data_IF_598194455530
#
_entry.id   IF_598194455530
#
_cell.length_a   1.000
_cell.length_b   1.000
_cell.length_c   1.000
_cell.angle_alpha   90.00
_cell.angle_beta   90.00
_cell.angle_gamma   90.00
#
_symmetry.space_group_name_H-M   'P 1'
#
loop_
_entity.id
_entity.type
_entity.pdbx_description
1 polymer ?
#
# COMPACT_ATOMS: atom_id res chain seq x y z
N UNK A 1 1.33 0.72 -16.35
CA UNK A 1 0.12 1.83 -16.70
C UNK A 1 0.92 2.67 -17.52
N UNK A 2 1.80 3.53 -17.05
CA UNK A 2 2.61 4.23 -17.89
C UNK A 2 2.86 4.17 -18.95
N UNK A 3 3.32 3.04 -20.18
CA UNK A 3 3.58 2.51 -21.10
C UNK A 3 2.82 3.07 -22.44
N UNK A 4 1.76 2.78 -22.08
CA UNK A 4 0.29 2.40 -22.52
C UNK A 4 -0.27 4.51 -22.58
N UNK A 5 0.25 5.27 -21.93
CA UNK A 5 0.18 6.76 -22.14
C UNK A 5 0.78 7.64 -23.31
N UNK A 6 1.84 6.47 -23.61
CA UNK A 6 2.57 7.28 -25.00
C UNK A 6 2.59 6.40 -26.03
N UNK A 7 2.19 5.04 -26.00
CA UNK A 7 2.03 3.61 -26.67
C UNK A 7 0.63 3.66 -26.99
N UNK A 8 -0.15 3.64 -28.77
CA UNK A 8 -1.27 2.80 -28.88
C UNK A 8 -1.30 1.52 -29.03
N UNK A 9 -2.47 0.84 -28.20
CA UNK A 9 -2.64 -0.62 -27.67
C UNK A 9 -2.93 -1.55 -28.89
N UNK A 10 -3.25 -1.56 -29.86
CA UNK A 10 -3.43 -1.50 -31.31
C UNK A 10 -2.16 -1.97 -31.65
N UNK A 11 -1.26 -1.36 -31.47
CA UNK A 11 0.21 -1.70 -32.37
C UNK A 11 0.69 -2.75 -31.64
N UNK A 12 0.85 -2.99 -30.16
CA UNK A 12 1.38 -3.74 -29.43
C UNK A 12 0.90 -5.23 -29.33
N UNK A 13 1.21 -6.08 -29.13
CA UNK A 13 0.68 -7.33 -27.86
C UNK A 13 0.51 -7.36 -27.04
N UNK A 14 -0.57 -6.76 -26.38
CA UNK A 14 -0.92 -6.73 -24.99
C UNK A 14 -0.34 -7.71 -23.90
N UNK A 15 -0.56 -9.09 -24.50
CA UNK A 15 0.23 -10.14 -23.56
C UNK A 15 1.39 -9.79 -23.39
N UNK A 16 2.12 -10.23 -24.64
CA UNK A 16 3.30 -9.33 -24.35
C UNK A 16 4.24 -9.30 -23.31
N UNK A 17 3.49 -7.64 -23.88
CA UNK A 17 3.72 -6.10 -23.08
C UNK A 17 3.02 -6.72 -21.29
N UNK A 18 2.44 -7.41 -21.18
CA UNK A 18 1.78 -7.85 -19.47
C UNK A 18 3.10 -8.77 -19.22
N UNK A 19 3.19 -9.42 -19.46
CA UNK A 19 4.46 -10.68 -19.39
C UNK A 19 5.63 -10.19 -19.24
N UNK A 20 6.08 -8.97 -19.64
CA UNK A 20 7.28 -8.48 -19.64
C UNK A 20 7.43 -7.68 -18.33
N UNK A 21 6.47 -6.50 -18.46
CA UNK A 21 6.07 -5.70 -16.96
C UNK A 21 6.22 -6.64 -16.30
N UNK A 22 5.29 -7.84 -15.64
CA UNK A 22 5.40 -8.46 -14.61
C UNK A 22 7.03 -8.96 -14.28
N UNK A 23 7.60 -9.22 -15.42
CA UNK A 23 9.13 -10.11 -15.23
C UNK A 23 9.76 -8.44 -14.79
N UNK A 24 9.62 -7.24 -15.24
CA UNK A 24 10.85 -6.57 -15.03
C UNK A 24 10.34 -6.12 -13.79
N UNK A 25 9.59 -5.75 -13.36
CA UNK A 25 8.50 -5.40 -11.70
C UNK A 25 9.62 -6.63 -10.84
N UNK A 26 9.43 -7.71 -10.83
CA UNK A 26 10.05 -9.10 -9.84
C UNK A 26 11.38 -8.82 -10.45
N UNK A 27 12.09 -8.23 -11.38
CA UNK A 27 13.87 -7.84 -11.33
C UNK A 27 14.26 -6.65 -10.65
N UNK A 28 12.94 -5.95 -10.74
CA UNK A 28 13.05 -4.27 -10.03
C UNK A 28 12.62 -4.85 -8.36
N UNK A 29 12.13 -5.39 -7.97
CA UNK A 29 11.53 -5.85 -6.62
C UNK A 29 12.11 -6.72 -6.01
N UNK A 30 13.75 -7.07 -6.33
CA UNK A 30 14.56 -8.20 -6.01
C UNK A 30 14.20 -9.47 -6.12
N UNK A 31 12.72 -9.95 -6.40
CA UNK A 31 11.69 -10.99 -6.33
C UNK A 31 12.24 -11.63 -7.64
N UNK A 32 13.30 -11.85 -7.88
CA UNK A 32 13.46 -11.76 -9.44
C UNK A 32 13.03 -13.71 -10.01
N UNK A 33 12.78 -13.71 -10.82
CA UNK A 33 12.05 -14.93 -11.46
C UNK A 33 12.83 -15.70 -13.02
N UNK A 34 13.51 -16.84 -13.06
CA UNK A 34 13.91 -17.30 -14.24
C UNK A 34 13.17 -17.12 -16.24
N UNK A 35 13.46 -16.14 -16.21
CA UNK A 35 12.43 -16.06 -17.87
C UNK A 35 11.98 -17.28 -18.23
N UNK A 36 12.74 -18.86 -18.24
CA UNK A 36 11.66 -19.70 -18.88
C UNK A 36 10.83 -19.91 -17.98
N UNK A 37 10.78 -20.06 -17.26
CA UNK A 37 9.44 -20.35 -15.84
C UNK A 37 8.49 -19.24 -16.50
N UNK A 38 8.80 -17.95 -15.91
CA UNK A 38 7.63 -17.01 -16.71
C UNK A 38 7.08 -17.17 -17.70
N UNK A 39 7.87 -17.47 -18.73
CA UNK A 39 7.01 -17.58 -20.33
C UNK A 39 6.37 -18.92 -20.26
N UNK A 40 6.50 -19.89 -19.33
CA UNK A 40 5.86 -21.18 -19.19
C UNK A 40 4.68 -20.86 -18.36
N UNK A 41 4.65 -20.19 -17.34
CA UNK A 41 3.83 -20.10 -16.65
C UNK A 41 2.50 -19.34 -16.93
N UNK A 42 3.25 -17.87 -17.91
CA UNK A 42 2.62 -17.04 -18.43
C UNK A 42 1.49 -18.05 -19.47
N UNK A 43 2.66 -18.91 -20.25
CA UNK A 43 1.50 -19.61 -21.50
C UNK A 43 0.55 -20.48 -20.88
N UNK A 44 0.76 -21.05 -20.04
CA UNK A 44 0.18 -21.88 -19.12
C UNK A 44 -1.25 -20.88 -18.76
N UNK A 45 -0.94 -20.13 -18.35
CA UNK A 45 -2.42 -18.74 -17.51
C UNK A 45 -3.23 -18.47 -19.04
N UNK A 46 -2.52 -18.08 -19.57
CA UNK A 46 -3.16 -17.90 -20.87
C UNK A 46 -3.83 -18.93 -21.73
N UNK A 47 -3.43 -20.27 -21.96
CA UNK A 47 -3.76 -21.33 -21.95
C UNK A 47 -5.62 -21.41 -21.60
N UNK A 48 -5.13 -21.14 -20.48
CA UNK A 48 -6.39 -21.45 -19.58
C UNK A 48 -7.67 -20.41 -20.09
N UNK A 49 -6.88 -19.37 -20.18
CA UNK A 49 -8.21 -18.41 -20.14
C UNK A 49 -8.43 -18.36 -22.20
N UNK A 50 -8.33 -19.78 -22.63
CA UNK A 50 -8.19 -19.94 -23.79
C UNK A 50 -7.94 -19.56 -24.90
N UNK A 51 -6.38 -18.45 -24.67
CA UNK A 51 -5.36 -17.95 -25.85
C UNK A 51 -4.51 -19.09 -26.11
N UNK A 52 -4.81 -19.94 -26.69
CA UNK A 52 -3.70 -20.79 -27.23
C UNK A 52 -2.20 -20.39 -27.90
N UNK A 53 -2.26 -19.01 -28.82
CA UNK A 53 -0.91 -19.27 -29.43
C UNK A 53 -0.49 -17.32 -29.26
N UNK A 54 0.17 -17.35 -27.74
CA UNK A 54 0.86 -16.16 -27.31
C UNK A 54 2.22 -16.55 -27.78
N UNK A 55 3.11 -15.25 -28.11
CA UNK A 55 4.42 -15.03 -28.89
C UNK A 55 5.04 -14.44 -27.83
N UNK A 56 5.02 -15.79 -26.28
CA UNK A 56 5.61 -15.11 -24.98
C UNK A 56 7.14 -15.92 -25.25
N UNK A 57 7.45 -15.98 -26.36
CA UNK A 57 8.64 -16.81 -26.31
C UNK A 57 10.03 -15.93 -25.68
N UNK A 58 10.84 -16.58 -25.09
CA UNK A 58 12.08 -15.71 -24.42
C UNK A 58 12.70 -15.01 -24.89
N UNK A 59 13.15 -15.10 -26.76
CA UNK A 59 13.62 -14.15 -26.75
C UNK A 59 12.80 -12.97 -27.21
N UNK A 60 11.44 -12.88 -27.45
CA UNK A 60 10.64 -11.86 -27.89
C UNK A 60 10.31 -11.39 -26.48
N UNK A 61 10.25 -12.01 -24.92
CA UNK A 61 10.41 -10.74 -23.80
C UNK A 61 11.36 -10.23 -23.61
N UNK A 62 12.69 -10.59 -24.10
CA UNK A 62 13.95 -10.39 -23.93
C UNK A 62 14.00 -8.79 -24.99
N UNK A 63 13.52 -9.13 -25.80
CA UNK A 63 13.51 -7.84 -26.92
C UNK A 63 12.71 -6.52 -26.26
N UNK A 64 11.51 -7.01 -25.80
CA UNK A 64 10.13 -6.44 -25.31
C UNK A 64 10.73 -5.80 -23.96
N UNK A 65 11.64 -6.29 -23.38
CA UNK A 65 12.01 -6.29 -21.71
C UNK A 65 13.02 -4.43 -22.21
N UNK A 66 13.89 -4.80 -23.00
CA UNK A 66 14.42 -3.51 -23.42
C UNK A 66 13.61 -2.55 -24.24
N UNK A 67 13.14 -2.72 -25.16
CA UNK A 67 11.59 -1.65 -25.35
C UNK A 67 11.25 -0.55 -24.25
N UNK A 68 10.93 -2.06 -23.06
CA UNK A 68 9.94 -1.10 -22.03
C UNK A 68 10.78 -0.74 -21.38
N UNK A 69 12.19 -0.35 -21.30
CA UNK A 69 12.99 0.00 -20.15
C UNK A 69 13.22 1.10 -20.81
N UNK A 70 13.86 1.31 -22.16
CA UNK A 70 13.53 3.01 -22.99
C UNK A 70 12.75 3.61 -23.02
N UNK A 71 10.98 3.42 -23.29
CA UNK A 71 9.85 3.75 -23.39
C UNK A 71 9.98 4.52 -21.67
N UNK A 72 10.11 3.99 -20.73
CA UNK A 72 9.88 4.07 -19.28
C UNK A 72 11.15 4.89 -18.59
N UNK A 73 12.02 5.65 -19.61
CA UNK A 73 13.51 6.24 -19.08
C UNK A 73 14.52 5.61 -18.25
N UNK A 74 14.30 4.76 -17.93
CA UNK A 74 14.81 3.78 -16.53
C UNK A 74 14.32 3.91 -15.35
N UNK A 75 12.74 4.76 -15.80
CA UNK A 75 12.21 4.62 -13.98
C UNK A 75 11.15 4.01 -13.60
N UNK A 76 11.75 2.96 -12.79
CA UNK A 76 11.37 1.68 -12.40
C UNK A 76 10.59 1.61 -10.96
N UNK A 77 11.31 2.56 -10.32
CA UNK A 77 11.03 2.27 -8.93
C UNK A 77 9.74 3.28 -8.39
N UNK A 78 8.74 2.35 -7.82
CA UNK A 78 7.10 2.74 -7.88
C UNK A 78 7.03 2.80 -6.38
N UNK A 79 6.41 3.85 -5.50
CA UNK A 79 6.66 3.40 -4.08
C UNK A 79 4.98 3.44 -3.95
N UNK A 80 4.83 2.22 -3.09
CA UNK A 80 3.12 1.39 -3.13
C UNK A 80 2.57 2.33 -2.01
N UNK A 81 1.48 3.03 -1.63
CA UNK A 81 0.51 3.39 -0.88
C UNK A 81 0.25 2.14 0.30
N UNK A 82 0.92 1.14 0.27
CA UNK A 82 1.24 0.27 1.41
C UNK A 82 1.91 0.75 2.65
N UNK A 83 3.03 1.40 2.31
CA UNK A 83 3.91 1.78 3.74
C UNK A 83 2.86 2.69 4.60
N UNK A 84 2.29 3.99 3.76
CA UNK A 84 1.05 4.75 4.40
C UNK A 84 0.13 4.01 5.11
N UNK A 85 -0.57 2.53 4.54
CA UNK A 85 -1.73 1.98 4.99
C UNK A 85 -1.32 1.04 6.83
N UNK A 86 0.24 1.10 6.68
CA UNK A 86 0.42 0.16 7.93
C UNK A 86 0.74 2.08 8.88
N UNK A 87 1.54 2.33 8.84
CA UNK A 87 1.07 3.85 9.41
C UNK A 87 -0.14 4.01 9.75
N UNK A 88 -1.05 4.20 8.91
CA UNK A 88 -2.16 4.30 9.75
C UNK A 88 -3.22 3.45 10.40
N UNK A 89 -2.81 2.23 10.40
CA UNK A 89 -3.32 0.92 10.85
C UNK A 89 -2.91 1.22 12.27
N UNK A 90 -1.51 1.51 12.30
CA UNK A 90 -1.06 1.39 13.76
C UNK A 90 -1.59 2.66 14.62
N UNK A 91 -1.57 3.76 13.69
CA UNK A 91 -2.43 4.90 14.33
C UNK A 91 -3.69 5.29 14.56
N UNK A 92 -4.08 4.24 13.69
CA UNK A 92 -6.01 3.88 14.26
C UNK A 92 -6.07 2.86 15.36
N UNK A 93 -5.40 2.02 15.51
CA UNK A 93 -5.23 0.93 16.56
C UNK A 93 -4.83 1.73 17.55
N UNK A 94 -3.85 2.86 18.01
CA UNK A 94 -3.93 3.37 19.32
C UNK A 94 -4.76 4.29 19.87
N UNK A 95 -5.73 5.29 18.23
CA UNK A 95 -6.32 5.89 18.78
C UNK A 95 -7.81 4.51 19.73
N UNK A 96 -7.75 3.62 19.22
CA UNK A 96 -8.59 2.48 19.97
C UNK A 96 -8.17 2.37 21.32
N UNK A 97 -7.17 1.90 21.54
CA UNK A 97 -6.48 2.33 22.86
C UNK A 97 -6.82 3.08 23.38
N UNK A 98 -6.64 4.30 23.25
CA UNK A 98 -7.22 5.54 23.81
C UNK A 98 -8.29 5.85 24.28
N UNK A 99 -8.65 5.20 22.69
CA UNK A 99 -10.89 5.22 23.23
C UNK A 99 -10.75 4.18 24.03
N UNK A 100 -10.35 3.21 24.98
CA UNK A 100 -11.04 2.20 25.81
C UNK A 100 -11.15 3.10 27.32
N UNK A 101 -12.24 3.18 27.86
CA UNK A 101 -11.95 4.34 28.69
C UNK A 101 -11.23 3.59 29.67
N UNK A 102 -10.14 3.76 30.38
CA UNK A 102 -9.26 2.75 31.70
C UNK A 102 -10.56 2.31 32.72
N UNK A 103 -10.66 1.32 32.51
CA UNK A 103 -11.25 0.38 33.56
C UNK A 103 -10.73 0.34 34.49
N UNK A 104 -9.67 1.52 35.10
CA UNK A 104 -9.32 1.33 36.64
C UNK A 104 -10.58 0.51 37.52
N UNK A 105 -10.44 -0.54 37.80
CA UNK A 105 -11.36 -1.06 39.04
C UNK A 105 -11.47 -0.05 40.07
N UNK A 106 -12.40 0.91 39.82
CA UNK A 106 -13.07 1.79 41.24
C UNK A 106 -12.58 1.19 42.10
N UNK A 107 -12.04 1.26 43.24
CA UNK A 107 -11.67 0.87 44.70
C UNK A 107 -12.24 2.04 45.52
N UNK A 108 -13.88 1.40 45.79
CA UNK A 108 -14.70 2.56 46.46
C UNK A 108 -14.38 2.38 47.88
N UNK A 109 -13.97 4.00 48.20
CA UNK A 109 -13.19 4.19 49.49
C UNK A 109 -14.53 3.67 50.17
N UNK A 110 -14.07 3.04 51.43
CA UNK A 110 -14.88 2.94 52.66
C UNK A 110 -14.53 4.38 53.42
N UNK A 111 -15.83 5.02 53.46
CA UNK A 111 -15.78 5.95 54.71
C UNK A 111 -15.94 5.41 56.13
N UNK A 112 -15.33 5.96 57.67
CA UNK A 112 -15.67 7.00 58.19
C UNK A 112 -14.99 8.47 58.83
N UNK A 113 -15.47 9.11 58.74
CA UNK A 113 -14.76 10.71 59.43
C UNK A 113 -13.75 10.54 60.74
N UNK A 114 -13.33 11.82 60.95
CA UNK A 114 -13.37 13.00 60.51
C UNK A 114 -12.39 13.89 60.49
N UNK A 115 -12.44 15.50 59.90
CA UNK A 115 -11.45 16.67 60.19
C UNK A 115 -9.43 16.28 59.21
N UNK A 116 -9.54 17.48 58.06
CA UNK A 116 -8.97 18.83 58.15
C UNK A 116 -9.36 18.87 56.37
N UNK A 117 -9.15 19.83 56.16
CA UNK A 117 -9.64 20.26 54.78
C UNK A 117 -8.05 21.02 53.89
N UNK A 118 -8.57 20.20 52.51
CA UNK A 118 -7.99 20.51 51.13
C UNK A 118 -7.61 21.29 50.37
N UNK A 119 -5.97 22.07 49.97
CA UNK A 119 -6.04 22.27 49.22
C UNK A 119 -5.26 21.86 47.93
N UNK A 120 -5.04 21.35 46.68
CA UNK A 120 -6.09 22.02 45.73
C UNK A 120 -4.30 21.62 44.60
N UNK A 121 -4.94 20.74 44.17
CA UNK A 121 -4.11 20.64 42.67
C UNK A 121 -5.15 20.24 41.08
N UNK A 122 -5.09 21.50 40.63
CA UNK A 122 -5.87 21.10 39.37
C UNK A 122 -5.45 20.12 38.16
N UNK A 123 -6.07 19.12 37.89
CA UNK A 123 -5.79 18.08 36.96
C UNK A 123 -6.08 19.08 35.13
N UNK A 124 -5.27 19.28 34.61
CA UNK A 124 -5.07 19.50 33.20
C UNK A 124 -5.63 18.50 32.93
N UNK A 125 -7.03 18.72 31.96
CA UNK A 125 -7.74 18.13 31.01
C UNK A 125 -7.37 18.02 30.04
N UNK A 126 -6.34 17.26 29.66
CA UNK A 126 -5.97 17.19 28.13
C UNK A 126 -6.54 16.50 27.45
N UNK A 127 -8.15 16.64 26.98
CA UNK A 127 -9.23 16.24 25.87
C UNK A 127 -7.78 15.89 24.35
N UNK A 128 -8.17 14.82 23.76
CA UNK A 128 -7.45 14.45 23.06
C UNK A 128 -8.06 15.32 21.86
N UNK A 129 -7.49 16.08 21.17
CA UNK A 129 -8.19 17.03 19.93
C UNK A 129 -8.72 16.23 18.39
N UNK A 130 -9.62 15.19 18.86
CA UNK A 130 -10.07 14.38 17.91
C UNK A 130 -10.60 14.91 16.77
N UNK A 131 -10.49 16.54 16.73
CA UNK A 131 -10.60 16.94 15.84
C UNK A 131 -9.75 17.21 14.85
N UNK A 132 -8.44 17.45 15.34
CA UNK A 132 -7.37 17.49 14.43
C UNK A 132 -6.54 16.34 13.89
N UNK A 133 -7.09 15.13 15.11
CA UNK A 133 -6.92 13.56 14.41
C UNK A 133 -8.14 13.42 13.26
N UNK A 134 -8.84 13.52 12.97
CA UNK A 134 -10.27 13.70 12.23
C UNK A 134 -9.65 14.49 10.99
N UNK A 135 -8.80 15.41 11.10
CA UNK A 135 -8.34 16.45 10.01
C UNK A 135 -7.10 15.50 9.17
N UNK A 136 -6.45 15.01 9.97
CA UNK A 136 -5.23 14.16 9.52
C UNK A 136 -5.97 13.09 8.84
N UNK A 137 -6.56 12.28 9.27
CA UNK A 137 -7.14 11.22 8.91
C UNK A 137 -7.71 12.00 7.68
N UNK A 138 -8.30 12.83 7.52
CA UNK A 138 -8.93 13.28 5.85
C UNK A 138 -8.19 13.56 5.00
N UNK A 139 -6.61 14.45 5.62
CA UNK A 139 -5.52 14.51 4.96
C UNK A 139 -4.60 13.67 4.16
N UNK A 140 -4.54 12.49 4.79
CA UNK A 140 -4.07 11.42 4.84
C UNK A 140 -4.74 10.50 3.37
N UNK A 141 -6.41 10.35 4.06
CA UNK A 141 -6.88 9.94 2.48
C UNK A 141 -6.77 10.87 1.64
N UNK A 142 -7.18 12.27 1.41
CA UNK A 142 -6.71 13.17 0.23
C UNK A 142 -5.62 12.87 -0.53
N UNK A 143 -4.12 12.85 0.30
CA UNK A 143 -3.43 12.27 -0.15
C UNK A 143 -2.77 11.05 -0.63
N UNK A 144 -3.78 9.97 -0.31
CA UNK A 144 -3.58 8.73 -0.70
C UNK A 144 -4.46 8.52 -1.81
N UNK A 145 -5.40 9.61 -2.17
CA UNK A 145 -6.39 9.39 -3.73
C UNK A 145 -5.48 10.54 -4.70
N UNK A 146 -4.66 11.39 -4.40
CA UNK A 146 -4.24 12.25 -5.25
C UNK A 146 -3.15 11.55 -5.74
N UNK A 147 -2.69 10.64 -5.08
CA UNK A 147 -1.46 10.00 -5.78
C UNK A 147 -1.66 9.04 -7.17
N UNK A 148 -2.97 9.14 -7.26
CA UNK A 148 -3.40 7.97 -8.12
C UNK A 148 -4.49 8.73 -9.43
N UNK A 149 -3.87 10.05 -9.31
CA UNK A 149 -4.99 10.78 -10.58
C UNK A 149 -3.38 11.28 -11.30
#
# INVERSE_FOLDING_TARGET
MRFYSKNTYAGTDPFLVLTTCVYLAAKVEEATVRIKTLCAEASKMFSEMGYKELPNSVPMVAEMEFFLMEELEFDLIVFHPYHILETLCDACSAVIEVMQPAADPVQIPRVPSPSTPVPGLALVDEKPDLERENQLLQMAWFVANDLYL
#
